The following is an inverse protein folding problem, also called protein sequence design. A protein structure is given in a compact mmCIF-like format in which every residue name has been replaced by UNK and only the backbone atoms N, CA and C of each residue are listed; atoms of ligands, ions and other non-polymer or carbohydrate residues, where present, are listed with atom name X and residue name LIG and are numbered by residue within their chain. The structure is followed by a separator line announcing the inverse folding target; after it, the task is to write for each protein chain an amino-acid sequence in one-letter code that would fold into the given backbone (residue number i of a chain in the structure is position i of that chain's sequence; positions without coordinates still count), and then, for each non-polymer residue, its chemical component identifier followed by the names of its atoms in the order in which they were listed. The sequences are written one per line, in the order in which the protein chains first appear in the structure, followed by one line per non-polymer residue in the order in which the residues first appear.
data_IF_622289742651
#
_entry.id   IF_622289742651
#
_cell.length_a   1.000
_cell.length_b   1.000
_cell.length_c   1.000
_cell.angle_alpha   90.00
_cell.angle_beta   90.00
_cell.angle_gamma   90.00
#
_symmetry.space_group_name_H-M   'P 1'
#
loop_
_entity.id
_entity.type
_entity.pdbx_description
1 polymer ?
#
# COMPACT_ATOMS: atom_id res chain seq x y z
N UNK A 1 -45.09 25.44 6.38
CA UNK A 1 -44.33 25.59 7.51
C UNK A 1 -43.61 26.32 7.06
N UNK A 2 -43.17 27.53 7.31
CA UNK A 2 -42.25 28.68 7.05
C UNK A 2 -40.87 28.04 7.74
N UNK A 3 -39.68 27.22 7.02
CA UNK A 3 -38.68 27.10 7.78
C UNK A 3 -37.95 28.63 8.17
N UNK A 4 -37.60 28.81 9.62
CA UNK A 4 -37.42 29.64 10.24
C UNK A 4 -35.80 29.71 9.32
N UNK A 5 -35.31 31.38 9.46
CA UNK A 5 -34.15 31.79 8.72
C UNK A 5 -32.72 30.56 9.23
N UNK A 6 -32.84 30.49 10.56
CA UNK A 6 -32.09 29.88 11.24
C UNK A 6 -31.75 28.63 11.02
N UNK A 7 -32.91 27.64 10.70
CA UNK A 7 -33.14 26.41 10.44
C UNK A 7 -32.68 26.20 8.83
N UNK A 8 -32.41 27.79 8.09
CA UNK A 8 -32.21 27.56 6.47
C UNK A 8 -30.73 27.36 6.64
N UNK A 9 -29.78 28.53 7.56
CA UNK A 9 -28.62 28.72 7.67
C UNK A 9 -27.72 27.25 8.27
N UNK A 10 -28.37 26.81 9.49
CA UNK A 10 -27.85 25.45 9.87
C UNK A 10 -27.53 24.61 8.42
N UNK A 11 -28.61 23.95 7.94
CA UNK A 11 -28.88 23.25 6.80
C UNK A 11 -27.86 23.74 5.55
N UNK A 12 -27.84 25.09 5.21
CA UNK A 12 -26.75 25.30 4.46
C UNK A 12 -25.03 25.17 4.70
N UNK A 13 -25.09 25.15 6.43
CA UNK A 13 -23.82 25.02 7.10
C UNK A 13 -23.68 23.48 7.21
N UNK A 14 -24.53 22.58 7.84
CA UNK A 14 -24.22 21.47 7.49
C UNK A 14 -23.78 20.74 5.81
N UNK A 15 -24.62 21.33 4.89
CA UNK A 15 -23.92 21.32 3.55
C UNK A 15 -23.07 21.24 3.20
N UNK A 16 -22.39 22.65 3.57
CA UNK A 16 -20.90 22.92 3.03
C UNK A 16 -19.97 21.56 3.90
N UNK A 17 -20.50 21.80 4.89
CA UNK A 17 -19.13 20.81 5.90
C UNK A 17 -19.59 19.51 5.01
N UNK A 18 -20.68 18.39 4.55
CA UNK A 18 -20.33 17.39 4.20
C UNK A 18 -20.07 17.63 2.77
N UNK A 19 -20.15 18.58 1.67
CA UNK A 19 -19.40 19.10 0.70
C UNK A 19 -18.17 18.95 0.81
N UNK A 20 -17.57 19.62 2.16
CA UNK A 20 -15.98 19.31 1.93
C UNK A 20 -15.46 18.15 2.53
N UNK A 21 -16.65 17.32 3.44
CA UNK A 21 -15.89 15.58 3.60
C UNK A 21 -15.68 14.78 2.15
N UNK A 22 -16.87 15.31 1.42
CA UNK A 22 -17.10 14.51 0.42
C UNK A 22 -15.53 14.79 -0.35
N UNK A 23 -15.68 15.87 -0.73
CA UNK A 23 -14.41 16.12 -1.55
C UNK A 23 -13.40 15.76 -1.27
N UNK A 24 -12.90 15.74 0.27
CA UNK A 24 -12.02 15.06 0.56
C UNK A 24 -12.07 13.70 0.85
N UNK A 25 -13.00 12.95 0.49
CA UNK A 25 -12.65 11.47 0.71
C UNK A 25 -12.74 11.18 -0.63
N UNK A 26 -13.43 11.73 -1.50
CA UNK A 26 -13.17 11.57 -3.23
C UNK A 26 -11.59 12.12 -3.86
N UNK A 27 -10.77 13.04 -3.11
CA UNK A 27 -9.42 13.00 -3.02
C UNK A 27 -8.73 12.26 -2.77
N UNK A 28 -9.03 11.61 -1.14
CA UNK A 28 -8.18 10.29 -0.93
C UNK A 28 -8.43 9.30 -1.87
N UNK A 29 -9.51 8.70 -2.41
CA UNK A 29 -10.19 7.72 -3.47
C UNK A 29 -9.12 7.80 -4.47
N UNK A 30 -8.97 8.85 -5.41
CA UNK A 30 -8.48 9.55 -6.35
C UNK A 30 -7.08 8.91 -6.18
N UNK A 31 -6.82 9.97 -5.18
CA UNK A 31 -4.95 9.21 -4.80
C UNK A 31 -4.20 8.19 -4.97
N UNK A 32 -5.41 7.20 -4.24
CA UNK A 32 -5.24 5.05 -4.43
C UNK A 32 -5.26 5.03 -5.92
N UNK A 33 -6.20 5.19 -6.37
CA UNK A 33 -6.05 4.96 -7.96
C UNK A 33 -5.16 5.41 -8.50
N UNK A 34 -4.32 6.91 -8.78
CA UNK A 34 -3.08 7.17 -9.39
C UNK A 34 -2.12 6.03 -9.46
N UNK A 35 -0.90 5.84 -10.63
CA UNK A 35 0.05 5.47 -10.41
C UNK A 35 1.06 5.37 -9.25
N UNK A 36 1.45 6.64 -9.35
CA UNK A 36 1.77 6.83 -7.84
C UNK A 36 1.23 6.07 -6.40
N UNK A 37 -0.14 6.11 -6.48
CA UNK A 37 -0.37 5.68 -4.80
C UNK A 37 -0.96 4.23 -4.84
N UNK A 38 -0.94 3.50 -5.92
CA UNK A 38 -0.63 2.20 -6.05
C UNK A 38 1.07 1.75 -5.95
N UNK A 39 1.96 2.38 -5.95
CA UNK A 39 3.43 2.60 -5.90
C UNK A 39 3.79 2.28 -4.26
N UNK A 40 2.23 3.54 -3.89
CA UNK A 40 2.46 3.75 -2.55
C UNK A 40 2.30 2.55 -1.34
N UNK A 41 1.42 2.19 -2.13
CA UNK A 41 0.42 1.15 -1.20
C UNK A 41 1.44 -0.16 -1.53
N UNK A 42 2.35 -0.65 -2.95
CA UNK A 42 3.18 -1.44 -2.81
C UNK A 42 4.97 -1.16 -1.73
N UNK A 43 4.87 -0.13 -1.61
CA UNK A 43 6.07 0.57 -0.85
C UNK A 43 5.36 0.59 1.08
N UNK A 44 4.25 0.66 0.85
CA UNK A 44 3.81 0.61 2.57
C UNK A 44 3.84 -0.74 2.82
N UNK A 45 3.35 -2.08 1.64
CA UNK A 45 3.29 -3.27 1.96
C UNK A 45 5.06 -3.68 1.77
N UNK A 46 6.05 -3.23 1.60
CA UNK A 46 7.63 -3.69 1.54
C UNK A 46 7.80 -2.83 3.44
N UNK A 47 8.08 -1.92 3.72
CA UNK A 47 7.98 -1.45 4.64
C UNK A 47 7.34 -2.47 5.88
N UNK A 48 5.90 -2.73 6.24
CA UNK A 48 5.42 -3.85 6.72
C UNK A 48 6.16 -4.75 7.21
N UNK A 49 6.80 -5.47 5.80
CA UNK A 49 7.10 -6.67 5.39
C UNK A 49 8.61 -6.60 6.53
N UNK A 50 9.31 -5.15 5.93
CA UNK A 50 10.80 -5.30 6.50
C UNK A 50 10.58 -5.12 8.03
N UNK A 51 9.54 -4.59 8.41
CA UNK A 51 9.57 -4.47 9.97
C UNK A 51 9.29 -6.22 10.95
N UNK A 52 8.11 -6.84 9.77
CA UNK A 52 8.23 -8.02 10.00
C UNK A 52 9.50 -9.17 10.34
N UNK A 53 10.31 -8.71 9.30
CA UNK A 53 11.49 -9.31 9.18
C UNK A 53 12.68 -8.86 10.53
N UNK A 54 12.31 -7.58 10.83
CA UNK A 54 13.24 -7.01 12.02
C UNK A 54 12.71 -7.45 13.36
N UNK A 55 11.35 -7.66 13.47
CA UNK A 55 10.60 -8.05 14.69
C UNK A 55 10.57 -8.98 14.73
N UNK A 56 10.77 -10.05 14.05
CA UNK A 56 10.46 -11.31 13.88
C UNK A 56 10.51 -12.42 15.54
N UNK A 57 9.97 -12.42 16.14
CA UNK A 57 9.62 -13.64 16.94
C UNK A 57 9.72 -14.99 17.02
N UNK A 58 9.99 -16.31 16.66
CA UNK A 58 9.57 -17.76 16.56
C UNK A 58 8.51 -18.02 17.46
N UNK A 59 7.42 -17.03 17.42
CA UNK A 59 6.47 -17.13 18.23
C UNK A 59 4.81 -17.85 17.01
N UNK A 60 4.47 -18.46 17.50
CA UNK A 60 3.02 -18.85 16.71
C UNK A 60 1.74 -17.96 16.63
N UNK A 61 2.25 -17.01 17.16
CA UNK A 61 1.45 -15.48 17.02
C UNK A 61 2.23 -14.28 15.64
N UNK A 62 2.71 -15.17 14.99
CA UNK A 62 4.01 -14.31 13.77
C UNK A 62 2.52 -14.58 12.67
N UNK A 63 2.78 -12.71 12.38
CA UNK A 63 2.06 -12.16 10.90
C UNK A 63 2.46 -12.98 10.08
N UNK A 64 1.76 -13.23 8.61
CA UNK A 64 2.50 -13.48 7.36
C UNK A 64 2.53 -11.90 6.65
N UNK A 65 3.87 -12.21 5.76
CA UNK A 65 3.77 -11.56 4.71
C UNK A 65 2.85 -10.55 4.12
N UNK A 66 2.67 -9.33 3.59
CA UNK A 66 2.05 -8.38 3.22
C UNK A 66 2.36 -8.65 1.38
N UNK A 67 1.49 -9.39 1.00
CA UNK A 67 1.58 -9.53 -0.71
C UNK A 67 0.73 -9.11 -1.49
N UNK A 68 -0.69 -8.84 -0.94
CA UNK A 68 -1.63 -8.51 -1.78
C UNK A 68 -1.49 -7.19 -2.34
N UNK A 69 -1.23 -6.03 -1.98
CA UNK A 69 -1.10 -4.50 -2.64
C UNK A 69 -0.17 -5.58 -4.13
N UNK A 70 1.23 -6.50 -3.84
CA UNK A 70 1.54 -6.53 -4.96
C UNK A 70 0.76 -7.21 -6.16
N UNK A 71 0.15 -8.34 -5.45
CA UNK A 71 -0.60 -9.31 -6.43
C UNK A 71 -2.05 -8.50 -7.41
N UNK A 72 -2.35 -7.22 -6.62
CA UNK A 72 -3.52 -6.53 -7.35
C UNK A 72 -2.88 -5.73 -8.38
N UNK A 73 -1.57 -5.14 -8.53
CA UNK A 73 -1.19 -4.04 -8.90
C UNK A 73 0.24 -4.34 -9.72
N UNK A 74 0.52 -5.27 -9.89
CA UNK A 74 1.97 -5.98 -10.63
C UNK A 74 1.73 -5.91 -12.36
N UNK A 75 0.45 -6.44 -12.94
CA UNK A 75 -0.06 -6.04 -13.76
C UNK A 75 -0.38 -4.59 -14.44
N UNK A 76 -0.26 -3.36 -13.70
CA UNK A 76 -0.92 -2.19 -13.98
C UNK A 76 0.64 -1.03 -13.91
N UNK A 77 1.57 -1.87 -13.01
CA UNK A 77 2.83 -0.43 -12.56
C UNK A 77 3.85 -0.88 -13.83
N UNK A 78 3.28 -1.11 -14.88
CA UNK A 78 4.24 -1.43 -16.53
C UNK A 78 5.65 0.36 -16.39
N UNK A 79 4.75 1.49 -15.77
CA UNK A 79 5.59 2.42 -15.82
C UNK A 79 6.61 2.60 -14.73
N UNK A 80 6.83 1.52 -14.28
CA UNK A 80 7.74 1.50 -13.21
C UNK A 80 8.98 0.71 -14.24
N UNK A 81 10.61 1.32 -13.88
CA UNK A 81 11.56 0.64 -14.49
C UNK A 81 11.34 -0.99 -14.31
N UNK A 82 11.51 -1.61 -15.59
CA UNK A 82 11.84 -2.81 -15.22
C UNK A 82 12.32 -3.79 -14.36
N UNK A 83 13.60 -3.44 -14.35
CA UNK A 83 15.07 -3.71 -13.29
C UNK A 83 14.11 -3.89 -11.61
N UNK A 84 13.36 -2.28 -11.49
CA UNK A 84 12.46 -2.15 -10.51
C UNK A 84 11.53 -3.49 -10.09
N UNK A 85 10.59 -3.77 -11.54
CA UNK A 85 9.89 -4.60 -11.28
C UNK A 85 10.45 -6.23 -11.20
N UNK A 86 11.17 -6.50 -11.73
CA UNK A 86 12.22 -7.79 -11.26
C UNK A 86 12.54 -8.27 -9.98
N UNK A 87 12.81 -7.50 -9.28
CA UNK A 87 13.55 -7.10 -7.78
C UNK A 87 12.19 -7.31 -6.98
N UNK A 88 10.92 -6.53 -7.39
CA UNK A 88 10.12 -6.52 -6.50
C UNK A 88 9.11 -7.61 -6.55
N UNK A 89 8.95 -8.23 -7.62
CA UNK A 89 8.77 -9.44 -8.02
C UNK A 89 9.27 -10.45 -7.00
N UNK A 90 10.61 -10.71 -7.33
CA UNK A 90 11.72 -11.70 -6.57
C UNK A 90 10.86 -11.92 -5.07
N UNK A 91 11.04 -10.38 -4.31
CA UNK A 91 11.09 -10.03 -3.12
C UNK A 91 9.53 -10.71 -2.88
N UNK A 92 8.48 -10.75 -3.61
CA UNK A 92 7.18 -10.52 -2.72
C UNK A 92 7.01 -12.33 -3.82
N UNK A 93 7.37 -12.89 -4.23
CA UNK A 93 7.92 -14.21 -4.56
C UNK A 93 8.19 -14.87 -3.04
N UNK A 94 9.05 -14.38 -2.92
CA UNK A 94 10.37 -14.91 -1.51
C UNK A 94 8.99 -14.57 -0.41
N UNK A 95 8.38 -13.75 0.05
CA UNK A 95 7.34 -13.05 0.42
C UNK A 95 6.19 -14.31 0.76
N UNK A 96 5.99 -14.72 -0.32
CA UNK A 96 4.64 -16.09 -0.84
C UNK A 96 5.06 -17.46 -0.20
N UNK A 97 6.59 -17.38 -0.51
CA UNK A 97 7.18 -18.83 0.26
C UNK A 97 7.15 -18.54 1.55
N UNK A 98 7.68 -17.59 1.90
CA UNK A 98 7.58 -17.74 3.86
C UNK A 98 6.46 -17.64 4.58
N UNK A 99 5.35 -16.97 3.35
CA UNK A 99 3.81 -16.81 4.35
C UNK A 99 3.44 -18.63 4.13
N UNK A 100 4.01 -19.25 3.04
CA UNK A 100 3.33 -20.31 2.93
C UNK A 100 3.98 -21.48 4.22
N UNK A 101 5.02 -21.36 3.83
CA UNK A 101 6.20 -21.94 5.32
C UNK A 101 5.23 -21.54 6.68
N UNK A 102 4.71 -20.47 7.18
CA UNK A 102 4.40 -19.89 8.14
C UNK A 102 2.57 -21.03 8.33
N UNK A 103 2.04 -20.52 7.45
CA UNK A 103 0.98 -21.82 7.17
C UNK A 103 0.94 -23.47 7.74
N UNK A 104 2.03 -23.38 7.32
CA UNK A 104 2.18 -25.19 7.63
C UNK A 104 2.35 -25.11 8.83
N UNK A 105 3.89 -24.58 9.12
CA UNK A 105 3.78 -24.41 10.22
C UNK A 105 2.52 -24.11 11.60
N UNK A 106 1.78 -23.02 11.06
CA UNK A 106 0.17 -22.90 12.28
C UNK A 106 -0.42 -24.28 11.80
N UNK A 107 -0.40 -25.10 10.46
CA UNK A 107 -1.53 -25.72 10.98
C UNK A 107 -0.63 -27.41 12.05
N UNK A 108 0.70 -27.19 12.11
CA UNK A 108 1.14 -28.47 12.86
C UNK A 108 1.31 -28.17 13.78
N UNK A 109 0.85 -26.87 14.57
CA UNK A 109 1.24 -26.25 15.82
C UNK A 109 2.40 -26.20 16.41
N UNK A 110 3.49 -26.60 15.35
CA UNK A 110 4.50 -26.67 16.35
C UNK A 110 5.81 -25.00 15.86
N UNK A 111 6.06 -24.84 16.96
CA UNK A 111 7.26 -23.60 17.47
C UNK A 111 8.82 -24.38 16.64
N UNK A 112 8.82 -25.08 16.56
CA UNK A 112 9.86 -25.77 16.26
C UNK A 112 9.69 -25.21 14.69
N UNK A 113 8.64 -26.10 14.16
CA UNK A 113 8.96 -25.73 12.48
C UNK A 113 8.68 -24.30 12.18
N UNK A 114 8.68 -23.29 12.96
CA UNK A 114 8.60 -22.12 13.17
C UNK A 114 9.71 -21.41 13.40
N UNK A 115 10.83 -21.98 13.92
CA UNK A 115 12.22 -21.94 14.17
C UNK A 115 13.04 -22.37 12.78
N UNK A 116 12.81 -23.32 11.92
CA UNK A 116 13.05 -23.68 10.99
C UNK A 116 12.73 -22.43 9.73
N UNK A 117 12.36 -21.04 10.06
CA UNK A 117 12.12 -20.16 8.84
C UNK A 117 13.23 -19.36 8.97
N UNK A 118 13.89 -19.36 7.93
CA UNK A 118 15.03 -18.45 7.49
C UNK A 118 14.57 -17.04 6.77
N UNK A 119 14.52 -16.15 7.98
CA UNK A 119 14.15 -14.72 7.22
C UNK A 119 15.53 -13.57 6.49
N UNK A 120 16.77 -14.56 7.26
CA UNK A 120 17.93 -13.42 6.57
C UNK A 120 17.83 -13.29 5.59
N UNK A 121 17.95 -14.00 4.60
CA UNK A 121 17.79 -14.30 2.79
C UNK A 121 17.17 -13.45 2.59
N UNK A 122 15.83 -12.74 3.20
CA UNK A 122 15.20 -11.98 2.89
C UNK A 122 15.14 -10.26 3.10
N UNK A 123 16.13 -10.30 4.08
CA UNK A 123 16.39 -8.79 4.67
C UNK A 123 16.98 -7.75 3.66
N UNK A 124 18.06 -8.19 3.01
CA UNK A 124 18.79 -7.57 1.81
C UNK A 124 17.97 -7.15 0.81
N UNK A 125 17.24 -8.66 -0.21
CA UNK A 125 16.53 -8.35 -0.73
C UNK A 125 15.35 -7.29 -0.79
N UNK A 126 14.88 -7.37 0.30
CA UNK A 126 13.71 -6.39 0.97
C UNK A 126 13.88 -5.00 1.05
N UNK A 127 14.91 -4.71 1.42
CA UNK A 127 15.87 -3.63 1.92
C UNK A 127 16.62 -2.77 0.39
N UNK A 128 16.71 -3.79 -0.13
CA UNK A 128 17.07 -3.01 -1.94
C UNK A 128 15.88 -2.58 -2.57
N UNK A 129 14.77 -3.44 -3.00
CA UNK A 129 13.28 -3.43 -3.60
C UNK A 129 12.88 -1.98 -3.00
N UNK A 130 12.63 -1.86 -1.54
CA UNK A 130 11.85 -0.67 -1.02
C UNK A 130 12.90 0.37 -0.82
N UNK A 131 14.41 0.25 -0.92
CA UNK A 131 15.27 1.51 -1.19
C UNK A 131 15.00 2.10 -2.62
N UNK A 132 15.02 1.51 -4.19
CA UNK A 132 14.58 1.39 -5.46
C UNK A 132 13.38 2.02 -5.69
N UNK A 133 12.52 1.67 -5.09
CA UNK A 133 11.06 1.87 -5.12
C UNK A 133 11.02 3.24 -4.68
N UNK A 134 11.62 3.43 -3.36
CA UNK A 134 11.11 4.86 -2.72
C UNK A 134 12.00 5.52 -3.37
N UNK A 135 13.17 5.52 -3.91
CA UNK A 135 13.86 6.70 -5.26
C UNK A 135 12.68 6.71 -6.13
N UNK A 136 12.48 6.13 -6.71
CA UNK A 136 11.96 5.93 -7.89
C UNK A 136 10.22 7.24 -7.58
N UNK A 137 9.39 6.23 -5.94
CA UNK A 137 8.72 7.95 -5.72
C UNK A 137 9.36 8.54 -5.42
N UNK A 138 10.40 9.29 -4.94
CA UNK A 138 10.96 10.76 -4.59
C UNK A 138 11.06 11.14 -6.03
N UNK A 139 11.44 10.84 -6.76
CA UNK A 139 11.93 11.44 -8.33
C UNK A 139 10.59 11.36 -9.10
N UNK A 140 9.67 10.96 -9.35
CA UNK A 140 8.30 11.27 -9.65
C UNK A 140 7.05 11.35 -8.32
N UNK A 141 7.12 12.19 -7.46
CA UNK A 141 6.76 12.28 -6.54
C UNK A 141 5.18 13.62 -7.12
N UNK A 142 6.25 14.80 -8.03
CA UNK A 142 5.90 15.93 -8.98
C UNK A 142 5.35 15.44 -10.32
N UNK A 143 5.52 14.28 -10.56
CA UNK A 143 5.12 14.16 -12.30
C UNK A 143 3.93 14.06 -12.41
N UNK A 144 3.09 15.04 -13.07
CA UNK A 144 1.58 15.24 -13.83
C UNK A 144 1.34 14.20 -14.20
N UNK A 145 1.88 13.47 -15.23
CA UNK A 145 1.66 12.06 -15.37
C UNK A 145 1.20 10.67 -14.50
N UNK A 146 1.93 11.09 -13.33
CA UNK A 146 1.45 9.66 -12.35
C UNK A 146 0.36 10.47 -11.31
N UNK A 147 0.66 11.72 -11.07
CA UNK A 147 -0.56 11.97 -10.29
C UNK A 147 -1.61 11.53 -10.55
N UNK A 148 -2.75 11.94 -9.98
CA UNK A 148 -4.38 11.44 -9.93
C UNK A 148 -4.57 13.07 -11.23
N UNK A 149 -4.85 12.63 -12.17
CA UNK A 149 -5.36 13.45 -13.19
C UNK A 149 -6.40 14.88 -12.39
N UNK A 150 -6.40 15.91 -12.08
CA UNK A 150 -7.17 16.89 -12.00
C UNK A 150 -8.48 17.31 -13.36
N UNK A 151 -9.45 16.86 -12.47
CA UNK A 151 -9.79 17.55 -13.40
C UNK A 151 -9.99 18.89 -14.45
N UNK A 152 -9.62 19.11 -14.89
CA UNK A 152 -10.13 20.27 -16.23
C UNK A 152 -11.49 20.67 -15.44
N UNK A 153 -11.34 21.89 -14.83
CA UNK A 153 -12.90 22.43 -14.94
C UNK A 153 -14.00 22.29 -15.90
N UNK A 154 -15.07 22.39 -15.57
CA UNK A 154 -15.95 22.38 -16.41
C UNK A 154 -16.27 23.88 -16.78
N UNK A 155 -15.41 24.90 -16.68
CA UNK A 155 -15.64 26.60 -16.98
C UNK A 155 -14.25 26.74 -18.00
N UNK A 156 -14.62 26.50 -18.92
CA UNK A 156 -13.87 26.88 -20.67
C UNK A 156 -15.17 27.99 -21.28
#
# INVERSE_FOLDING_TARGET
MQLSETAINVIFLVAIVLLLAFSFYIRIRRMKRSALGRVATILGDLNKNQKLVDDFSYHHAVKGFRTRAWKKNKDTIEFIPENVRIKLAKVFEMSDEVNDRIKSAKRVKSDSYMAGIDLSRLKTPLAEARQQLREWVQENMQNPEYLPKRRRGLFR
#
